data_IF_035881922814
#
_entry.id   IF_035881922814
#
_cell.length_a   1.000
_cell.length_b   1.000
_cell.length_c   1.000
_cell.angle_alpha   90.00
_cell.angle_beta   90.00
_cell.angle_gamma   90.00
#
_symmetry.space_group_name_H-M   'P 1'
#
loop_
_entity.id
_entity.type
_entity.pdbx_description
1 polymer ?
#
# COMPACT_ATOMS: atom_id res chain seq x y z
N UNK A 1 -29.96 -16.14 -44.52
CA UNK A 1 -29.69 -14.41 -44.77
C UNK A 1 -29.01 -14.07 -43.22
N UNK A 2 -28.59 -14.17 -42.20
CA UNK A 2 -28.00 -14.06 -41.27
C UNK A 2 -26.81 -13.35 -40.84
N UNK A 3 -25.44 -13.59 -41.53
CA UNK A 3 -24.55 -13.34 -41.05
C UNK A 3 -24.06 -11.49 -41.43
N UNK A 4 -24.49 -10.73 -42.67
CA UNK A 4 -24.61 -9.33 -42.72
C UNK A 4 -24.84 -8.57 -41.74
N UNK A 5 -26.10 -8.79 -41.30
CA UNK A 5 -26.35 -7.63 -40.18
C UNK A 5 -25.37 -7.40 -38.97
N UNK A 6 -25.02 -8.60 -38.87
CA UNK A 6 -24.14 -8.73 -37.03
C UNK A 6 -22.53 -7.58 -37.58
N UNK A 7 -22.09 -7.98 -38.87
CA UNK A 7 -20.83 -7.40 -39.11
C UNK A 7 -21.12 -5.79 -39.30
N UNK A 8 -22.43 -5.53 -40.25
CA UNK A 8 -23.19 -4.22 -40.10
C UNK A 8 -23.16 -3.77 -38.74
N UNK A 9 -23.62 -4.19 -37.94
CA UNK A 9 -23.43 -3.61 -36.53
C UNK A 9 -22.09 -3.56 -35.64
N UNK A 10 -21.38 -4.23 -35.80
CA UNK A 10 -20.30 -4.25 -35.49
C UNK A 10 -19.00 -3.34 -35.92
N UNK A 11 -19.88 -3.02 -36.84
CA UNK A 11 -18.32 -1.68 -38.19
C UNK A 11 -19.02 -0.64 -37.85
N UNK A 12 -20.87 -0.20 -37.13
CA UNK A 12 -21.47 0.79 -37.00
C UNK A 12 -21.08 1.06 -35.42
N UNK A 13 -21.12 0.28 -34.25
CA UNK A 13 -20.24 0.23 -33.14
C UNK A 13 -19.01 0.53 -32.87
N UNK A 14 -17.96 0.14 -33.60
CA UNK A 14 -16.55 0.75 -34.21
C UNK A 14 -16.58 2.30 -34.80
N UNK A 15 -17.42 2.52 -35.35
CA UNK A 15 -17.46 3.64 -35.58
C UNK A 15 -17.93 4.97 -34.92
N UNK A 16 -18.75 4.48 -34.52
CA UNK A 16 -19.48 5.41 -33.27
C UNK A 16 -18.46 5.38 -32.18
N UNK A 17 -17.93 4.51 -31.69
CA UNK A 17 -16.42 4.20 -30.40
C UNK A 17 -15.54 5.41 -30.75
N UNK A 18 -14.79 5.63 -32.69
CA UNK A 18 -14.07 6.08 -33.11
C UNK A 18 -14.49 7.61 -33.00
N UNK A 19 -15.56 7.89 -33.33
CA UNK A 19 -15.88 9.10 -33.37
C UNK A 19 -16.76 9.80 -31.91
N UNK A 20 -16.89 9.35 -30.91
CA UNK A 20 -16.98 9.44 -29.34
C UNK A 20 -15.44 9.99 -29.00
N UNK A 21 -14.45 8.88 -28.98
CA UNK A 21 -13.06 9.06 -29.08
C UNK A 21 -12.35 10.24 -29.81
N UNK A 22 -12.63 10.38 -30.96
CA UNK A 22 -12.65 11.72 -32.07
C UNK A 22 -12.98 13.05 -31.37
N UNK A 23 -14.23 12.95 -30.83
CA UNK A 23 -15.19 13.98 -29.93
C UNK A 23 -14.22 14.72 -28.65
N UNK A 24 -14.14 13.34 -27.76
CA UNK A 24 -13.34 13.88 -26.68
C UNK A 24 -11.95 14.35 -27.27
N UNK A 25 -11.14 13.60 -27.91
CA UNK A 25 -10.03 14.34 -28.27
C UNK A 25 -9.67 15.84 -28.92
N UNK A 26 -10.95 16.07 -29.48
CA UNK A 26 -11.07 17.44 -30.38
C UNK A 26 -11.25 18.10 -28.97
N UNK A 27 -11.70 17.72 -27.41
CA UNK A 27 -12.24 18.40 -26.29
C UNK A 27 -11.32 18.63 -25.85
N UNK A 28 -10.11 18.13 -25.73
CA UNK A 28 -9.08 18.33 -24.73
C UNK A 28 -8.13 19.61 -25.18
N UNK A 29 -7.78 19.36 -26.36
CA UNK A 29 -6.75 20.49 -27.30
C UNK A 29 -7.19 22.08 -26.89
N UNK A 30 -8.19 22.39 -26.23
CA UNK A 30 -8.98 24.11 -26.32
C UNK A 30 -8.84 24.08 -24.73
N UNK A 31 -8.67 23.04 -23.34
CA UNK A 31 -8.74 23.05 -22.64
C UNK A 31 -7.22 23.74 -21.73
N UNK A 32 -6.73 24.50 -20.42
CA UNK A 32 -5.87 25.06 -20.38
C UNK A 32 -5.28 23.87 -19.93
N UNK A 33 -3.67 23.70 -19.17
CA UNK A 33 -3.19 22.96 -18.77
C UNK A 33 -3.62 22.54 -16.97
N UNK A 34 -3.92 23.75 -16.05
CA UNK A 34 -4.52 23.85 -15.15
C UNK A 34 -6.03 22.60 -14.83
N UNK A 35 -6.66 22.89 -15.85
CA UNK A 35 -7.97 22.30 -16.09
C UNK A 35 -7.83 21.09 -16.48
N UNK A 36 -6.96 20.53 -17.36
CA UNK A 36 -6.61 19.62 -17.67
C UNK A 36 -6.14 18.44 -16.31
N UNK A 37 -5.27 19.24 -15.92
CA UNK A 37 -4.80 18.58 -14.42
C UNK A 37 -5.58 18.02 -13.78
N UNK A 38 -6.80 19.43 -13.37
CA UNK A 38 -7.67 19.44 -12.25
C UNK A 38 -8.99 18.02 -12.51
N UNK A 39 -8.67 18.04 -14.11
CA UNK A 39 -9.97 16.77 -14.22
C UNK A 39 -9.35 15.79 -14.29
N UNK A 40 -8.04 15.75 -14.69
CA UNK A 40 -7.16 14.04 -14.10
C UNK A 40 -7.50 13.49 -13.17
N UNK A 41 -7.00 15.01 -12.30
CA UNK A 41 -6.69 14.21 -10.55
C UNK A 41 -8.61 13.81 -10.37
N UNK A 42 -9.31 14.77 -10.88
CA UNK A 42 -10.79 14.28 -10.75
C UNK A 42 -11.28 12.69 -11.27
N UNK A 43 -10.87 12.17 -11.74
CA UNK A 43 -10.57 10.65 -12.93
C UNK A 43 -10.01 9.95 -12.16
N UNK A 44 -9.01 10.20 -11.20
CA UNK A 44 -8.07 9.56 -10.50
C UNK A 44 -8.68 9.21 -9.36
N UNK A 45 -9.29 10.16 -8.84
CA UNK A 45 -10.10 10.18 -7.69
C UNK A 45 -11.84 8.98 -7.94
N UNK A 46 -11.75 8.90 -8.94
CA UNK A 46 -12.84 7.96 -9.01
C UNK A 46 -12.21 6.31 -9.70
N UNK A 47 -11.10 6.39 -9.33
CA UNK A 47 -10.67 4.96 -10.05
C UNK A 47 -10.51 4.92 -11.41
N UNK A 48 -10.72 5.72 -12.38
CA UNK A 48 -10.38 6.01 -13.80
C UNK A 48 -9.19 5.85 -14.06
N UNK A 49 -8.46 5.59 -13.69
CA UNK A 49 -6.54 5.86 -13.80
C UNK A 49 -6.08 6.14 -15.27
N UNK A 50 -6.79 4.95 -16.20
CA UNK A 50 -6.30 4.71 -17.71
C UNK A 50 -6.90 6.41 -18.30
N UNK A 51 -7.92 7.03 -17.86
CA UNK A 51 -8.31 7.95 -18.90
C UNK A 51 -7.11 9.01 -17.98
N UNK A 52 -7.49 9.26 -16.77
CA UNK A 52 -6.78 10.18 -15.62
C UNK A 52 -5.42 10.55 -16.75
N UNK A 53 -4.82 9.00 -16.51
CA UNK A 53 -3.61 9.38 -17.37
C UNK A 53 -3.08 10.00 -18.48
N UNK A 54 -4.05 9.94 -19.24
CA UNK A 54 -4.55 11.00 -20.80
C UNK A 54 -4.72 12.31 -20.32
N UNK A 55 -5.33 12.55 -19.76
CA UNK A 55 -5.16 13.87 -19.16
C UNK A 55 -3.93 14.81 -18.60
N UNK A 56 -3.30 13.80 -17.72
CA UNK A 56 -2.29 14.62 -17.06
C UNK A 56 -1.33 14.32 -17.82
N UNK A 57 -0.95 13.33 -18.89
CA UNK A 57 0.23 13.57 -20.08
C UNK A 57 -0.49 14.89 -20.91
N UNK A 58 -1.59 14.84 -21.72
CA UNK A 58 -2.03 16.43 -22.30
C UNK A 58 -1.61 17.44 -21.08
N UNK A 59 -1.91 17.69 -19.77
CA UNK A 59 -1.53 18.80 -19.25
C UNK A 59 0.48 18.67 -18.95
N UNK A 60 0.52 17.77 -18.75
CA UNK A 60 2.36 17.68 -19.01
C UNK A 60 3.37 17.81 -20.23
N UNK A 61 2.15 18.38 -21.48
CA UNK A 61 2.50 18.29 -22.54
C UNK A 61 2.77 19.92 -22.93
N UNK A 62 2.22 20.86 -22.08
CA UNK A 62 1.52 22.06 -22.63
C UNK A 62 2.34 22.64 -21.15
N UNK A 63 2.69 22.41 -19.67
CA UNK A 63 3.45 23.12 -18.69
C UNK A 63 3.83 21.56 -17.83
N UNK A 64 5.51 22.02 -17.65
CA UNK A 64 5.48 21.01 -16.77
C UNK A 64 5.41 21.51 -14.84
N UNK A 65 4.85 20.42 -14.50
CA UNK A 65 4.37 20.80 -13.51
C UNK A 65 4.63 19.46 -12.26
N UNK A 66 5.19 19.63 -10.92
CA UNK A 66 5.68 18.62 -10.13
C UNK A 66 4.74 17.93 -9.46
N UNK A 67 3.26 18.35 -9.34
CA UNK A 67 2.50 17.99 -8.31
C UNK A 67 1.25 16.86 -9.37
N UNK A 68 1.48 17.56 -10.90
CA UNK A 68 0.96 16.52 -11.77
C UNK A 68 1.85 15.21 -11.93
N UNK A 69 2.58 15.68 -11.98
CA UNK A 69 4.08 14.22 -12.52
C UNK A 69 3.50 13.23 -10.98
N UNK A 70 3.46 13.77 -9.99
CA UNK A 70 2.89 13.17 -8.68
C UNK A 70 1.85 11.95 -8.78
N UNK A 71 0.68 13.01 -9.32
CA UNK A 71 -0.64 12.18 -9.54
C UNK A 71 -0.47 11.65 -10.67
N UNK A 72 -0.21 11.29 -11.57
CA UNK A 72 0.62 10.43 -12.89
C UNK A 72 1.07 9.33 -12.31
N UNK A 73 2.62 9.28 -11.39
CA UNK A 73 2.98 8.34 -11.14
C UNK A 73 1.54 7.46 -10.04
N UNK A 74 0.93 7.91 -9.57
CA UNK A 74 -0.11 7.63 -8.63
C UNK A 74 -0.46 6.68 -9.54
N UNK A 75 -1.50 7.16 -10.42
CA UNK A 75 -2.12 6.70 -11.18
C UNK A 75 -1.34 5.60 -12.05
N UNK A 76 0.21 5.73 -12.68
CA UNK A 76 0.53 4.58 -13.28
C UNK A 76 0.98 3.20 -12.05
N UNK A 77 1.21 3.77 -10.89
CA UNK A 77 1.13 2.41 -9.78
C UNK A 77 -0.15 1.59 -9.60
N UNK A 78 -1.01 2.38 -10.03
CA UNK A 78 -2.58 1.58 -10.16
C UNK A 78 -2.38 0.73 -11.35
N UNK A 79 -1.86 1.17 -12.65
CA UNK A 79 -2.23 0.74 -14.10
C UNK A 79 -0.84 -0.79 -13.65
N UNK A 80 -0.25 -0.99 -12.90
CA UNK A 80 0.96 -2.05 -12.82
C UNK A 80 1.92 -1.40 -13.66
N UNK A 81 2.28 0.25 -13.77
CA UNK A 81 3.61 0.20 -14.79
C UNK A 81 4.32 0.84 -13.53
N UNK A 82 4.91 0.38 -12.42
CA UNK A 82 6.02 1.11 -12.05
C UNK A 82 7.29 2.32 -12.08
N UNK A 83 7.46 1.12 -12.97
CA UNK A 83 9.13 1.88 -13.85
C UNK A 83 9.00 3.24 -13.99
N UNK A 84 7.87 3.66 -14.84
CA UNK A 84 7.14 4.76 -15.27
C UNK A 84 7.16 5.42 -13.95
N UNK A 85 5.87 5.29 -13.58
CA UNK A 85 6.18 5.74 -12.47
C UNK A 85 7.24 6.68 -11.45
N UNK A 86 8.13 5.65 -10.98
CA UNK A 86 9.44 5.78 -10.95
C UNK A 86 10.03 7.26 -11.54
N UNK A 87 10.27 6.65 -12.89
CA UNK A 87 10.51 7.97 -13.46
C UNK A 87 10.17 9.36 -13.47
N UNK A 88 8.71 9.45 -13.17
CA UNK A 88 7.93 10.85 -13.09
C UNK A 88 7.84 11.36 -11.89
N UNK A 89 8.20 10.50 -10.55
CA UNK A 89 8.39 10.45 -9.18
C UNK A 89 9.85 11.05 -9.08
N UNK A 90 11.05 10.51 -9.34
CA UNK A 90 12.23 11.22 -9.62
C UNK A 90 11.91 12.86 -10.13
N UNK A 91 11.38 12.79 -10.86
CA UNK A 91 11.86 14.37 -11.93
C UNK A 91 10.86 14.97 -10.75
N UNK A 92 9.92 14.80 -10.29
CA UNK A 92 9.12 15.39 -9.44
C UNK A 92 9.52 15.75 -8.15
N UNK A 93 10.20 14.99 -7.71
CA UNK A 93 11.21 15.56 -6.51
C UNK A 93 12.12 16.49 -6.91
N UNK A 94 13.23 15.93 -7.90
CA UNK A 94 13.91 17.39 -8.46
C UNK A 94 13.53 18.48 -8.62
N UNK A 95 12.39 18.58 -9.10
CA UNK A 95 11.97 19.56 -9.69
C UNK A 95 11.13 20.78 -8.25
N UNK A 96 10.86 19.95 -7.06
CA UNK A 96 10.23 20.18 -6.22
C UNK A 96 11.03 19.21 -4.36
N UNK A 97 11.62 19.65 -4.22
CA UNK A 97 12.49 18.89 -2.88
C UNK A 97 12.23 19.02 -2.14
N UNK A 98 11.54 20.07 -1.34
CA UNK A 98 11.28 20.99 -0.15
C UNK A 98 9.30 20.41 -0.18
N UNK A 99 8.77 20.33 -1.24
CA UNK A 99 7.30 20.43 -1.16
C UNK A 99 6.81 18.77 -1.10
N UNK A 100 5.88 18.28 -0.06
CA UNK A 100 4.98 17.30 -0.24
C UNK A 100 5.90 16.10 0.39
N UNK A 101 5.82 15.56 1.47
CA UNK A 101 6.23 14.73 1.90
C UNK A 101 5.99 13.37 0.95
N UNK A 102 4.22 13.21 0.47
CA UNK A 102 3.76 11.98 -0.12
C UNK A 102 4.73 11.35 -1.58
N UNK A 103 5.09 12.39 -2.08
CA UNK A 103 5.75 11.80 -3.04
C UNK A 103 7.35 11.02 -2.68
N UNK A 104 8.24 11.44 -1.82
CA UNK A 104 9.49 10.71 -1.00
C UNK A 104 8.54 9.27 -0.93
N UNK A 105 7.59 9.58 0.15
CA UNK A 105 7.43 8.12 0.32
C UNK A 105 7.19 7.22 -0.95
N UNK A 106 6.40 7.28 -2.09
CA UNK A 106 5.63 7.01 -2.81
C UNK A 106 6.99 6.20 -3.76
N UNK A 107 8.13 7.32 -3.58
CA UNK A 107 9.20 6.85 -4.63
C UNK A 107 10.23 6.02 -3.45
N UNK A 108 10.46 6.10 -2.16
CA UNK A 108 10.74 5.26 -1.34
C UNK A 108 10.37 3.79 -1.61
N UNK A 109 9.33 3.56 -2.24
CA UNK A 109 8.51 2.40 -2.14
C UNK A 109 9.05 1.62 -3.75
N UNK A 110 9.20 2.61 -4.52
CA UNK A 110 9.80 1.77 -5.38
C UNK A 110 11.28 2.49 -5.87
N UNK A 111 12.08 2.04 -4.73
CA UNK A 111 13.49 2.22 -4.82
C UNK A 111 13.92 1.41 -3.62
N UNK A 112 15.27 0.75 -3.75
CA UNK A 112 15.58 0.01 -3.17
C UNK A 112 17.26 0.65 -2.40
N UNK A 113 17.17 -0.43 -1.35
CA UNK A 113 18.82 0.06 -0.33
C UNK A 113 19.25 1.56 0.20
N UNK A 114 20.21 2.10 -0.20
CA UNK A 114 20.09 3.39 0.17
C UNK A 114 19.91 4.53 -0.81
N UNK A 115 19.57 4.04 -1.91
CA UNK A 115 18.06 5.38 -2.88
C UNK A 115 16.60 4.99 -1.65
N UNK A 116 16.22 4.17 -1.40
CA UNK A 116 14.84 4.01 -0.34
C UNK A 116 15.37 4.70 1.25
N UNK A 117 16.69 4.76 1.40
CA UNK A 117 16.52 5.36 2.56
C UNK A 117 16.85 6.52 2.75
N UNK A 118 17.59 7.29 1.75
CA UNK A 118 18.05 8.96 1.29
C UNK A 118 16.12 9.60 0.78
N UNK A 119 15.62 8.57 0.16
CA UNK A 119 14.03 8.82 0.08
C UNK A 119 12.97 9.10 1.56
N UNK A 120 12.92 8.19 2.04
CA UNK A 120 12.74 8.55 3.60
C UNK A 120 13.27 9.00 4.40
N UNK A 121 14.43 9.39 4.99
CA UNK A 121 15.25 10.47 5.26
C UNK A 121 14.79 11.93 4.97
N UNK A 122 14.25 12.38 3.65
CA UNK A 122 13.85 13.26 3.19
C UNK A 122 12.80 13.85 3.63
N UNK A 123 11.66 12.65 3.43
CA UNK A 123 10.19 12.62 3.82
C UNK A 123 10.38 12.90 5.62
N UNK A 124 11.02 11.99 6.18
CA UNK A 124 11.12 12.20 7.64
C UNK A 124 11.28 14.20 7.74
N UNK A 125 12.70 14.40 7.26
CA UNK A 125 12.95 16.12 7.37
C UNK A 125 11.88 16.83 7.03
N UNK A 126 11.16 16.68 6.26
CA UNK A 126 9.38 17.13 5.59
C UNK A 126 8.82 17.44 6.71
N UNK A 127 8.22 16.02 6.70
CA UNK A 127 7.29 15.89 8.07
C UNK A 127 7.64 16.38 9.85
N UNK A 128 8.78 16.46 10.02
CA UNK A 128 9.19 17.44 11.36
C UNK A 128 9.23 18.90 10.76
N UNK A 129 9.56 19.05 9.58
CA UNK A 129 9.16 20.50 9.93
C UNK A 129 8.06 20.98 9.81
N UNK A 130 6.69 20.31 9.14
CA UNK A 130 5.34 20.17 9.33
C UNK A 130 5.01 20.08 10.75
N UNK A 131 5.43 19.32 11.69
CA UNK A 131 4.97 19.31 12.96
C UNK A 131 5.81 20.46 13.77
N UNK A 132 6.89 20.94 13.42
CA UNK A 132 7.33 22.13 14.16
C UNK A 132 6.79 23.78 13.16
N UNK A 133 6.30 23.42 12.65
CA UNK A 133 5.58 24.79 11.74
C UNK A 133 4.61 25.03 12.27
N UNK A 134 3.89 26.40 13.11
CA UNK A 134 2.84 26.51 13.79
C UNK A 134 2.44 27.28 12.35
N UNK A 135 1.16 26.46 12.39
CA UNK A 135 0.45 27.20 11.24
C UNK A 135 -0.35 27.92 11.00
N UNK A 136 -0.55 28.62 10.53
CA UNK A 136 -1.68 30.11 10.61
C UNK A 136 -2.72 29.55 10.60
N UNK A 137 -3.64 30.06 11.48
CA UNK A 137 -5.22 29.28 11.50
C UNK A 137 -5.78 29.20 10.54
N UNK A 138 -6.11 28.15 9.71
CA UNK A 138 -6.85 28.75 8.72
C UNK A 138 -8.30 28.67 9.11
N UNK A 139 -8.87 29.97 8.78
CA UNK A 139 -10.31 30.30 8.83
C UNK A 139 -10.96 29.40 7.86
N UNK A 140 -12.36 28.65 8.57
CA UNK A 140 -13.01 27.63 7.96
C UNK A 140 -14.75 27.96 8.21
N UNK A 141 -15.24 27.79 6.58
CA UNK A 141 -16.57 27.33 7.01
C UNK A 141 -17.79 26.98 7.89
N UNK A 142 -18.75 27.88 8.49
CA UNK A 142 -19.69 27.38 9.31
C UNK A 142 -20.46 26.46 9.92
N UNK A 143 -19.84 25.05 9.19
CA UNK A 143 -20.65 24.01 9.19
C UNK A 143 -20.82 22.72 9.97
N UNK A 144 -19.62 22.58 10.36
CA UNK A 144 -18.90 21.72 11.69
C UNK A 144 -19.01 22.15 13.13
N UNK A 145 -19.39 21.65 14.07
CA UNK A 145 -18.99 22.27 15.66
C UNK A 145 -17.66 22.15 16.68
N UNK A 146 -17.02 22.07 15.32
CA UNK A 146 -15.52 21.82 15.68
C UNK A 146 -14.62 23.05 15.92
N UNK A 147 -14.01 23.10 16.60
CA UNK A 147 -13.36 24.42 16.93
C UNK A 147 -11.49 24.36 16.05
N UNK A 148 -11.45 25.04 15.48
CA UNK A 148 -10.08 25.19 15.01
C UNK A 148 -9.19 24.65 15.39
N UNK A 149 -8.90 24.98 17.06
CA UNK A 149 -8.29 23.93 17.64
C UNK A 149 -8.14 22.56 17.83
N UNK A 150 -9.36 21.68 17.33
CA UNK A 150 -9.20 20.85 17.79
C UNK A 150 -9.09 20.02 15.91
N UNK A 151 -8.93 20.93 15.17
CA UNK A 151 -8.78 20.26 14.01
C UNK A 151 -7.12 20.56 13.31
N UNK A 152 -6.64 21.56 14.28
CA UNK A 152 -4.68 21.66 14.02
C UNK A 152 -3.96 20.72 15.12
N UNK A 153 -4.68 20.36 16.25
CA UNK A 153 -4.64 19.03 17.04
C UNK A 153 -4.22 17.42 16.36
N UNK A 154 -5.53 17.60 15.64
CA UNK A 154 -5.61 16.28 15.08
C UNK A 154 -4.65 16.18 13.65
N UNK A 155 -4.89 17.35 13.08
CA UNK A 155 -3.60 17.68 11.71
C UNK A 155 -2.28 17.00 12.55
N UNK A 156 -2.00 17.60 13.36
CA UNK A 156 -0.89 17.21 14.23
C UNK A 156 -0.40 15.67 14.53
N UNK A 157 -1.30 15.13 15.06
CA UNK A 157 -1.56 14.31 15.47
C UNK A 157 -1.09 12.86 14.18
N UNK A 158 -2.38 13.09 13.11
CA UNK A 158 -1.99 12.61 12.14
C UNK A 158 -0.43 12.39 11.33
N UNK A 159 0.40 13.58 11.34
CA UNK A 159 1.29 14.08 10.85
C UNK A 159 2.37 13.32 11.87
N UNK A 160 1.97 13.07 13.32
CA UNK A 160 2.79 12.59 13.84
C UNK A 160 2.56 10.94 13.74
N UNK A 161 1.70 10.73 13.64
CA UNK A 161 1.44 8.80 13.15
C UNK A 161 2.32 8.45 11.70
N UNK A 162 1.93 9.42 10.62
CA UNK A 162 2.35 9.42 9.88
C UNK A 162 3.98 9.45 9.44
N UNK A 163 5.13 10.29 10.39
CA UNK A 163 6.14 10.26 10.44
C UNK A 163 6.73 8.98 11.69
N UNK A 164 6.00 8.15 12.34
CA UNK A 164 6.01 6.91 13.05
C UNK A 164 6.01 5.75 11.97
N UNK A 165 5.44 6.02 11.14
CA UNK A 165 5.17 5.10 9.99
C UNK A 165 6.36 5.18 9.07
N UNK A 166 6.97 6.22 8.92
CA UNK A 166 7.92 6.52 8.09
C UNK A 166 9.54 5.56 8.88
N UNK A 167 9.23 6.15 10.03
CA UNK A 167 10.92 5.42 10.90
C UNK A 167 10.36 3.84 11.09
N UNK A 168 8.86 3.13 11.10
CA UNK A 168 8.53 1.75 10.76
C UNK A 168 9.02 1.05 9.17
N UNK A 169 8.61 1.73 8.42
CA UNK A 169 9.93 1.63 7.32
C UNK A 169 10.93 1.32 6.88
N UNK A 170 11.67 2.35 7.68
CA UNK A 170 13.20 3.06 7.84
C UNK A 170 13.85 1.58 8.78
N UNK A 171 13.17 1.11 9.86
CA UNK A 171 13.33 -0.15 10.24
C UNK A 171 13.59 -1.54 9.48
N UNK A 172 12.60 -1.48 8.61
CA UNK A 172 12.07 -2.22 7.78
C UNK A 172 13.28 -2.74 6.48
N UNK A 173 13.76 -1.15 6.27
CA UNK A 173 14.85 -1.83 4.78
C UNK A 173 15.96 -2.21 6.02
N UNK A 174 16.32 -2.18 6.87
CA UNK A 174 17.35 -2.91 8.35
C UNK A 174 17.46 -4.68 8.46
N UNK A 175 15.51 -4.78 8.51
CA UNK A 175 15.34 -5.90 9.25
C UNK A 175 14.78 -6.79 7.67
N UNK A 176 15.83 -7.47 7.63
CA UNK A 176 15.78 -8.89 6.88
C UNK A 176 15.67 -8.66 5.72
N UNK A 177 17.51 -8.14 4.88
CA UNK A 177 17.73 -9.32 3.47
C UNK A 177 18.83 -10.20 3.95
N UNK A 178 18.42 -11.19 5.07
CA UNK A 178 19.58 -11.89 5.56
C UNK A 178 19.10 -13.41 6.41
N UNK A 179 18.05 -13.95 5.53
CA UNK A 179 18.34 -15.77 5.78
C UNK A 179 19.61 -16.16 5.45
N UNK A 180 20.07 -16.16 6.44
CA UNK A 180 21.31 -17.20 6.36
C UNK A 180 21.25 -18.57 6.27
N UNK A 181 21.16 -18.89 5.60
CA UNK A 181 20.68 -20.64 5.66
C UNK A 181 19.53 -20.68 5.44
N UNK A 182 18.86 -21.46 4.19
CA UNK A 182 17.34 -22.01 4.46
C UNK A 182 17.04 -22.73 5.52
N UNK A 183 17.49 -23.21 6.35
CA UNK A 183 17.07 -23.50 8.09
C UNK A 183 16.43 -22.45 8.93
N UNK A 184 16.95 -21.18 8.67
CA UNK A 184 16.18 -20.35 9.61
C UNK A 184 15.24 -19.12 9.57
N UNK A 185 14.56 -19.55 7.87
CA UNK A 185 13.59 -18.97 7.22
C UNK A 185 12.23 -19.46 8.11
N UNK A 186 11.81 -19.02 8.36
CA UNK A 186 10.13 -19.38 9.13
C UNK A 186 9.63 -19.99 7.90
N UNK A 187 9.29 -21.25 8.24
CA UNK A 187 9.06 -21.81 7.01
C UNK A 187 7.57 -21.48 5.85
N UNK A 188 6.86 -20.98 6.46
CA UNK A 188 5.59 -20.05 5.57
C UNK A 188 6.39 -18.88 5.11
N UNK A 189 6.87 -18.01 5.69
CA UNK A 189 7.52 -16.65 5.14
C UNK A 189 7.83 -17.11 3.46
N UNK A 190 8.61 -17.80 3.78
CA UNK A 190 9.71 -18.73 2.88
C UNK A 190 8.82 -19.44 1.69
N UNK A 191 7.91 -20.14 1.76
CA UNK A 191 7.07 -20.93 1.07
C UNK A 191 6.11 -20.12 0.23
N UNK A 192 5.86 -18.52 0.87
CA UNK A 192 4.80 -17.96 0.29
C UNK A 192 5.24 -17.10 -0.77
N UNK A 193 7.20 -16.53 -0.11
CA UNK A 193 7.63 -15.87 -1.25
C UNK A 193 8.30 -16.35 -2.59
N UNK A 194 8.24 -17.98 -2.23
CA UNK A 194 8.14 -19.03 -3.68
C UNK A 194 6.75 -19.80 -4.33
N UNK A 195 5.53 -19.13 -3.81
CA UNK A 195 4.24 -20.00 -4.16
C UNK A 195 3.51 -19.20 -4.85
N UNK A 196 3.68 -17.82 -4.54
CA UNK A 196 2.80 -16.85 -5.18
C UNK A 196 3.31 -16.51 -6.54
N UNK A 197 2.41 -16.97 -7.64
CA UNK A 197 2.81 -16.36 -8.96
C UNK A 197 3.35 -14.67 -9.11
N UNK A 198 3.42 -14.01 -7.83
CA UNK A 198 3.67 -12.31 -7.87
C UNK A 198 5.34 -12.47 -7.81
N UNK A 199 5.74 -12.39 -8.85
CA UNK A 199 6.96 -11.83 -8.61
C UNK A 199 7.26 -10.61 -9.00
N UNK A 200 6.46 -9.85 -9.11
CA UNK A 200 6.00 -8.50 -8.91
C UNK A 200 6.10 -7.74 -7.58
N UNK A 201 4.98 -8.50 -7.10
CA UNK A 201 4.85 -7.69 -5.29
C UNK A 201 5.38 -8.47 -4.35
N UNK A 202 6.65 -9.75 -4.22
CA UNK A 202 7.42 -9.96 -3.88
C UNK A 202 9.18 -9.37 -4.57
N UNK A 203 8.61 -8.78 -5.87
CA UNK A 203 9.82 -7.33 -6.00
C UNK A 203 9.42 -6.07 -4.88
N UNK A 204 8.27 -6.00 -4.80
CA UNK A 204 8.00 -4.52 -3.91
C UNK A 204 8.11 -4.84 -2.64
N UNK A 205 8.25 -5.82 -1.91
CA UNK A 205 8.52 -5.84 -0.48
C UNK A 205 9.73 -6.53 -0.15
N UNK A 206 10.55 -6.90 -1.40
CA UNK A 206 11.98 -6.86 -1.15
C UNK A 206 12.63 -6.13 -2.18
N UNK A 207 11.73 -5.14 -2.49
CA UNK A 207 12.53 -3.48 -2.85
C UNK A 207 12.99 -3.25 -1.58
N UNK A 208 12.36 -3.06 -0.48
CA UNK A 208 13.17 -2.39 0.57
C UNK A 208 13.76 -2.91 1.20
N UNK A 209 14.32 -4.38 0.63
CA UNK A 209 15.66 -5.08 1.42
C UNK A 209 16.79 -4.86 0.88
N UNK A 210 17.51 -4.17 1.35
CA UNK A 210 19.28 -4.48 0.97
C UNK A 210 20.15 -3.93 2.03
N UNK A 211 19.26 -3.19 3.16
CA UNK A 211 20.83 -2.62 4.09
C UNK A 211 20.79 -3.40 5.43
N UNK A 212 20.60 -4.33 5.52
CA UNK A 212 20.17 -5.82 6.67
C UNK A 212 21.68 -6.03 7.33
N UNK A 213 22.61 -6.08 6.50
CA UNK A 213 23.95 -6.55 6.58
C UNK A 213 25.12 -5.40 6.23
N UNK A 214 24.60 -4.31 7.28
CA UNK A 214 25.60 -3.09 7.38
C UNK A 214 25.73 -3.56 9.28
N UNK A 215 27.17 -2.97 9.12
CA UNK A 215 27.77 -3.27 10.55
C UNK A 215 26.51 -2.64 11.12
N UNK A 216 26.26 -1.37 11.51
CA UNK A 216 24.95 -0.44 11.79
C UNK A 216 23.53 -1.42 12.22
N UNK A 217 23.06 -2.36 11.03
CA UNK A 217 21.49 -2.01 10.65
C UNK A 217 20.90 -2.44 11.84
N UNK A 218 21.38 -3.15 12.81
CA UNK A 218 20.55 -3.63 14.69
C UNK A 218 20.88 -2.50 15.41
N UNK A 219 21.59 -1.55 14.85
CA UNK A 219 21.48 -0.16 15.75
C UNK A 219 20.37 0.78 15.01
N UNK A 220 20.63 1.39 13.88
CA UNK A 220 19.52 1.73 13.15
C UNK A 220 18.25 1.06 13.09
N UNK A 221 17.70 -0.06 13.40
CA UNK A 221 16.41 -0.72 13.63
C UNK A 221 15.69 -0.17 14.88
N UNK A 222 16.68 -0.37 15.92
CA UNK A 222 16.19 0.15 17.50
C UNK A 222 16.27 1.71 17.69
N UNK A 223 17.19 2.26 16.80
CA UNK A 223 16.96 3.70 16.74
C UNK A 223 15.02 4.06 15.90
N UNK A 224 15.26 3.75 15.06
CA UNK A 224 14.06 4.16 14.53
C UNK A 224 12.56 3.96 14.82
N UNK A 225 12.80 2.38 15.76
CA UNK A 225 11.77 1.83 16.47
C UNK A 225 11.10 2.67 17.44
N UNK A 226 12.53 3.29 18.07
CA UNK A 226 12.06 4.17 19.43
C UNK A 226 11.84 5.37 18.79
N UNK A 227 12.08 6.06 17.92
CA UNK A 227 11.57 7.33 17.23
C UNK A 227 10.09 7.10 16.88
N UNK A 228 9.85 5.78 16.31
CA UNK A 228 8.63 5.84 16.27
C UNK A 228 7.60 5.74 17.37
N UNK A 229 7.82 4.86 17.83
CA UNK A 229 7.34 4.88 19.30
C UNK A 229 6.94 6.39 20.03
N UNK A 230 8.27 6.93 20.60
CA UNK A 230 8.10 8.62 21.00
C UNK A 230 7.16 9.36 19.79
N UNK A 231 7.28 9.36 18.65
CA UNK A 231 6.55 10.27 17.96
C UNK A 231 4.88 9.52 18.36
N UNK A 232 4.44 8.28 18.13
CA UNK A 232 3.06 7.86 18.30
C UNK A 232 3.06 6.73 19.04
N UNK A 233 2.67 6.37 20.36
CA UNK A 233 2.79 5.29 21.56
C UNK A 233 1.28 3.91 21.24
N UNK A 234 0.69 4.63 19.88
CA UNK A 234 -0.69 3.67 19.64
C UNK A 234 -0.52 3.69 18.01
N UNK A 235 0.62 3.55 17.69
CA UNK A 235 1.12 3.34 16.15
C UNK A 235 0.98 1.74 16.13
N UNK A 236 0.25 0.59 15.78
CA UNK A 236 0.30 -0.99 15.68
C UNK A 236 1.53 -0.63 15.06
N UNK A 237 2.15 -0.11 13.64
CA UNK A 237 3.20 -1.11 12.86
C UNK A 237 3.98 -0.93 13.72
N UNK A 238 4.41 -0.49 14.67
CA UNK A 238 5.63 0.00 15.57
C UNK A 238 5.55 -1.28 16.06
N UNK A 239 4.42 -1.68 16.51
CA UNK A 239 4.69 -3.20 17.56
C UNK A 239 4.98 -4.60 16.41
N UNK A 240 4.05 -4.04 15.24
CA UNK A 240 4.59 -5.00 14.36
C UNK A 240 5.82 -5.35 13.94
N UNK A 241 6.13 -4.26 13.92
CA UNK A 241 7.56 -4.27 13.24
C UNK A 241 9.08 -4.25 14.37
N UNK A 242 8.57 -4.56 15.66
CA UNK A 242 9.43 -4.74 16.77
C UNK A 242 8.92 -6.40 17.05
N UNK A 243 7.90 -7.06 16.56
CA UNK A 243 7.40 -8.46 16.91
C UNK A 243 8.62 -8.76 15.60
N UNK A 244 8.72 -8.38 14.75
CA UNK A 244 9.26 -9.38 13.33
C UNK A 244 10.87 -9.04 14.06
N UNK A 245 11.39 -7.63 14.17
CA UNK A 245 12.47 -7.78 14.88
C UNK A 245 12.99 -8.70 15.86
N UNK A 246 12.43 -9.13 17.00
CA UNK A 246 11.95 -10.56 17.97
C UNK A 246 11.92 -11.48 16.88
N UNK A 247 11.11 -11.75 15.88
CA UNK A 247 11.93 -13.09 15.17
C UNK A 247 12.67 -13.09 14.48
N UNK A 248 13.72 -12.24 13.64
CA UNK A 248 14.40 -12.37 13.85
C UNK A 248 15.44 -12.70 14.45
N UNK A 249 15.14 -11.98 15.47
CA UNK A 249 16.66 -12.89 17.10
C UNK A 249 16.05 -13.78 17.25
N UNK A 250 14.96 -14.31 16.88
CA UNK A 250 14.41 -16.11 16.93
C UNK A 250 13.86 -15.99 18.78
N UNK A 251 13.66 -14.67 18.98
CA UNK A 251 13.32 -14.03 20.39
C UNK A 251 11.43 -14.48 20.52
N UNK A 252 11.17 -15.56 20.17
CA UNK A 252 9.36 -15.75 19.72
C UNK A 252 8.65 -15.38 20.74
N UNK A 253 9.16 -15.42 22.03
CA UNK A 253 8.03 -15.14 23.32
C UNK A 253 7.68 -13.38 23.00
N UNK A 254 8.99 -12.85 23.04
CA UNK A 254 8.83 -11.54 23.27
C UNK A 254 8.56 -10.81 21.75
N UNK A 255 8.28 -11.24 20.06
CA UNK A 255 7.70 -11.08 19.20
C UNK A 255 6.28 -11.16 19.96
N UNK A 256 5.65 -12.28 20.05
CA UNK A 256 4.03 -12.71 20.69
C UNK A 256 3.78 -11.68 21.89
N UNK A 257 4.27 -11.43 22.30
CA UNK A 257 4.25 -10.22 23.16
C UNK A 257 3.63 -8.19 22.52
N UNK A 258 4.88 -8.25 22.16
CA UNK A 258 5.00 -7.19 20.69
C UNK A 258 3.69 -7.13 19.68
N UNK A 259 3.47 -8.76 19.28
CA UNK A 259 2.02 -8.35 18.34
C UNK A 259 0.64 -8.47 18.99
N UNK A 260 0.92 -9.08 20.25
CA UNK A 260 -0.42 -8.92 21.21
C UNK A 260 -0.88 -7.05 21.28
N UNK A 261 0.08 -6.77 21.21
CA UNK A 261 0.05 -5.38 21.69
C UNK A 261 -0.20 -3.85 20.46
N UNK A 262 -0.13 -4.62 19.57
CA UNK A 262 -0.35 -4.55 18.44
C UNK A 262 -1.56 -4.97 17.63
N UNK A 263 -2.10 -6.03 18.53
CA UNK A 263 -3.96 -6.13 18.00
C UNK A 263 -4.60 -5.72 18.90
N UNK A 264 -4.17 -5.81 20.17
CA UNK A 264 -5.01 -4.77 21.16
C UNK A 264 -5.51 -3.29 20.69
N UNK A 265 -4.70 -3.01 19.96
CA UNK A 265 -4.83 -1.04 19.16
C UNK A 265 -6.12 -1.52 18.07
N UNK A 266 -6.25 -2.30 17.41
CA UNK A 266 -6.93 -2.18 16.32
C UNK A 266 -7.75 -3.41 15.77
N UNK A 267 -7.14 -4.64 16.31
CA UNK A 267 -8.18 -5.89 16.17
C UNK A 267 -9.64 -5.54 16.24
N UNK A 268 -10.00 -5.31 17.78
CA UNK A 268 -11.37 -5.34 18.11
C UNK A 268 -11.95 -3.83 17.25
N UNK A 269 -11.16 -2.95 16.79
CA UNK A 269 -12.50 -2.10 15.28
C UNK A 269 -12.53 -2.69 14.56
N UNK A 270 -11.47 -3.29 14.01
CA UNK A 270 -11.68 -3.92 12.53
C UNK A 270 -12.49 -5.22 12.37
N UNK A 271 -12.75 -5.54 13.53
CA UNK A 271 -13.91 -7.10 13.84
C UNK A 271 -15.11 -5.95 13.96
N UNK A 272 -15.29 -5.42 14.49
CA UNK A 272 -16.64 -3.92 14.48
C UNK A 272 -17.36 -3.70 12.98
N UNK A 273 -15.63 -3.04 12.32
CA UNK A 273 -15.85 -2.63 10.92
C UNK A 273 -16.71 -3.88 9.67
N UNK A 274 -16.15 -4.62 10.29
CA UNK A 274 -16.31 -6.24 9.35
C UNK A 274 -18.06 -6.40 9.71
N UNK A 275 -18.77 -6.15 10.47
CA UNK A 275 -19.82 -6.44 10.76
C UNK A 275 -20.33 -5.13 10.93
N UNK A 276 -20.23 -4.14 10.01
CA UNK A 276 -21.17 -3.12 9.11
C UNK A 276 -20.68 -2.18 10.85
N UNK A 277 -20.21 -2.25 11.63
CA UNK A 277 -19.98 -1.00 12.53
C UNK A 277 -19.53 0.51 11.97
N UNK A 278 -19.55 1.40 13.17
CA UNK A 278 -18.76 2.72 12.65
C UNK A 278 -17.30 2.99 12.08
N UNK A 279 -17.19 3.63 11.07
CA UNK A 279 -15.97 4.02 10.28
C UNK A 279 -14.93 4.45 11.22
N UNK A 280 -14.60 3.66 11.76
CA UNK A 280 -13.13 4.09 12.73
C UNK A 280 -12.28 3.60 11.74
N UNK A 281 -11.76 4.00 10.47
CA UNK A 281 -10.83 3.63 9.63
C UNK A 281 -9.40 4.39 9.84
N UNK A 282 -9.58 5.51 10.33
CA UNK A 282 -8.08 6.15 10.71
C UNK A 282 -7.30 4.80 11.81
N UNK A 283 -7.67 3.97 12.46
CA UNK A 283 -6.91 3.20 13.96
C UNK A 283 -6.81 2.25 12.85
N UNK A 284 -7.45 1.90 12.06
CA UNK A 284 -7.19 0.13 11.29
C UNK A 284 -6.11 0.24 9.91
N UNK A 285 -5.22 -0.57 10.71
CA UNK A 285 -3.80 -0.51 9.57
C UNK A 285 -4.28 -1.12 8.13
N UNK A 286 -4.05 -0.47 7.30
CA UNK A 286 -3.92 -0.77 6.10
C UNK A 286 -3.96 -2.32 5.58
N UNK A 287 -4.81 -2.68 4.16
CA UNK A 287 -4.54 -3.71 4.04
C UNK A 287 -3.46 -4.92 4.28
N UNK A 288 -2.28 -4.54 3.76
CA UNK A 288 -1.10 -4.98 3.30
C UNK A 288 -0.73 -4.79 4.73
N UNK A 289 -0.56 -3.81 5.55
CA UNK A 289 -0.07 -4.31 6.88
C UNK A 289 -0.52 -5.34 7.48
N UNK A 290 -2.10 -5.40 7.83
CA UNK A 290 -3.01 -6.44 8.27
C UNK A 290 -2.48 -7.66 7.68
N UNK A 291 -2.07 -7.75 6.42
CA UNK A 291 -1.67 -8.87 5.85
C UNK A 291 -0.09 -9.39 6.32
N UNK A 292 0.25 -8.30 6.31
CA UNK A 292 1.86 -8.55 6.90
C UNK A 292 1.58 -9.35 8.21
N UNK A 293 0.67 -9.11 9.27
CA UNK A 293 0.18 -9.22 10.43
C UNK A 293 -0.45 -10.58 10.21
N UNK A 294 -1.41 -11.03 9.93
CA UNK A 294 -1.23 -12.45 9.35
C UNK A 294 -0.32 -13.47 9.08
N UNK A 295 0.67 -12.97 8.48
CA UNK A 295 1.53 -13.83 8.07
C UNK A 295 2.29 -14.08 9.49
N UNK A 296 2.84 -13.20 10.18
CA UNK A 296 3.66 -12.82 11.59
C UNK A 296 2.75 -14.00 12.27
N UNK A 297 1.43 -13.84 12.63
CA UNK A 297 0.62 -14.76 13.67
C UNK A 297 0.83 -15.74 12.89
N UNK A 298 0.75 -16.44 11.84
CA UNK A 298 1.00 -17.69 11.83
C UNK A 298 2.28 -18.22 12.15
N UNK A 299 2.99 -17.37 11.84
CA UNK A 299 5.22 -18.12 12.24
C UNK A 299 4.96 -17.85 13.50
N UNK A 300 4.12 -16.96 14.70
CA UNK A 300 4.21 -17.52 15.89
C UNK A 300 2.56 -17.98 16.41
N UNK A 301 2.35 -19.07 15.53
CA UNK A 301 1.15 -19.52 15.97
C UNK A 301 -0.06 -19.63 17.07
N UNK A 302 -0.05 -18.15 16.87
CA UNK A 302 -1.58 -17.61 16.86
C UNK A 302 -2.59 -17.02 15.98
N UNK A 303 -3.22 -18.72 15.89
CA UNK A 303 -4.26 -19.23 14.76
C UNK A 303 -5.29 -18.31 14.63
N UNK A 304 -5.84 -18.73 16.06
CA UNK A 304 -7.52 -17.62 16.66
C UNK A 304 -7.58 -16.32 15.85
N UNK A 305 -6.25 -15.40 16.31
CA UNK A 305 -6.39 -14.18 15.69
C UNK A 305 -5.94 -14.03 14.46
N UNK A 306 -5.10 -14.84 13.85
CA UNK A 306 -4.44 -15.13 12.17
C UNK A 306 -6.28 -15.32 11.26
N UNK A 307 -6.88 -16.25 12.15
CA UNK A 307 -8.05 -16.58 11.66
C UNK A 307 -9.13 -15.14 11.34
N UNK A 308 -9.39 -14.76 12.05
CA UNK A 308 -10.28 -13.14 12.44
C UNK A 308 -9.89 -12.38 11.28
N UNK A 309 -8.31 -11.93 11.79
CA UNK A 309 -7.59 -11.23 10.45
C UNK A 309 -7.77 -11.15 8.63
N UNK A 310 -7.69 -12.61 8.48
CA UNK A 310 -7.75 -13.18 7.38
C UNK A 310 -9.21 -13.44 6.48
N UNK A 311 -10.33 -13.43 7.44
CA UNK A 311 -11.51 -13.55 7.47
C UNK A 311 -11.89 -12.69 6.83
N UNK A 312 -11.54 -11.11 7.67
CA UNK A 312 -11.72 -10.04 7.25
C UNK A 312 -11.05 -9.17 6.23
N UNK A 313 -10.15 -9.70 5.96
CA UNK A 313 -9.36 -9.19 4.36
C UNK A 313 -9.87 -9.63 3.74
N UNK A 314 -10.36 -11.29 3.09
CA UNK A 314 -11.67 -12.03 2.65
C UNK A 314 -12.61 -10.99 2.19
N UNK A 315 -13.27 -11.01 3.45
CA UNK A 315 -14.77 -9.66 3.18
C UNK A 315 -14.19 -8.48 2.58
N UNK A 316 -12.87 -7.80 2.57
CA UNK A 316 -13.01 -6.37 2.39
C UNK A 316 -12.15 -6.55 0.58
N UNK A 317 -11.29 -8.14 0.68
CA UNK A 317 -11.32 -7.77 -1.12
C UNK A 317 -11.04 -9.08 -1.29
N UNK A 318 -12.32 -10.20 -2.06
CA UNK A 318 -12.56 -11.40 -2.33
C UNK A 318 -11.23 -11.60 -3.78
N UNK A 319 -10.53 -11.03 -4.18
CA UNK A 319 -9.82 -11.08 -5.34
C UNK A 319 -8.39 -11.48 -4.85
N UNK A 320 -7.69 -11.30 -3.34
CA UNK A 320 -6.80 -11.10 -2.62
C UNK A 320 -6.47 -12.85 -2.91
N UNK A 321 -5.77 -12.97 -3.66
CA UNK A 321 -5.17 -14.35 -4.03
C UNK A 321 -4.19 -14.87 -2.13
N UNK A 322 -3.46 -13.77 -1.71
CA UNK A 322 -2.58 -14.00 -0.35
C UNK A 322 -3.65 -14.67 0.01
N UNK A 323 -4.73 -13.68 0.88
CA UNK A 323 -5.81 -14.13 1.80
C UNK A 323 -6.42 -15.15 1.76
N UNK A 324 -6.70 -15.65 0.96
CA UNK A 324 -7.56 -17.14 0.65
C UNK A 324 -6.23 -18.19 0.75
N UNK A 325 -4.91 -17.83 0.23
CA UNK A 325 -4.37 -18.91 0.57
C UNK A 325 -3.13 -18.80 1.91
N UNK A 326 -3.16 -18.31 2.68
CA UNK A 326 -3.08 -18.31 3.82
C UNK A 326 -3.98 -18.62 4.73
N UNK A 327 -5.25 -18.61 4.95
CA UNK A 327 -6.27 -18.96 5.11
C UNK A 327 -6.16 -20.75 4.84
N UNK A 328 -6.12 -21.31 3.64
CA UNK A 328 -5.43 -22.73 3.16
C UNK A 328 -4.38 -22.97 4.23
N UNK A 329 -3.39 -22.03 4.55
CA UNK A 329 -2.39 -22.69 5.20
C UNK A 329 -2.28 -22.69 6.66
N UNK A 330 -3.32 -21.83 7.14
CA UNK A 330 -3.94 -21.47 8.49
C UNK A 330 -4.25 -22.91 9.18
N UNK A 331 -5.38 -23.49 8.01
CA UNK A 331 -6.29 -24.61 8.31
C UNK A 331 -5.48 -25.77 7.92
N UNK A 332 -4.52 -25.69 6.88
CA UNK A 332 -3.25 -27.27 7.31
C UNK A 332 -2.29 -27.32 8.38
N UNK A 333 -1.90 -25.90 8.92
CA UNK A 333 -1.04 -25.71 9.89
C UNK A 333 -1.96 -26.56 11.45
N UNK A 334 -3.09 -26.65 11.18
CA UNK A 334 -4.02 -26.52 12.40
C UNK A 334 -4.72 -28.48 12.61
N UNK A 335 -4.26 -28.68 11.55
CA UNK A 335 -4.17 -30.33 11.44
C UNK A 335 -5.60 -31.04 11.16
N UNK A 336 -5.31 -32.37 11.46
CA UNK A 336 -6.57 -33.12 11.71
C UNK A 336 -8.04 -32.70 11.04
N UNK A 337 -8.93 -32.00 12.38
CA UNK A 337 -10.41 -31.07 11.33
C UNK A 337 -10.45 -30.25 10.26
N UNK A 338 -9.55 -29.79 10.14
CA UNK A 338 -9.26 -28.44 9.30
C UNK A 338 -8.86 -28.65 7.93
N UNK A 339 -8.47 -30.49 7.69
CA UNK A 339 -8.16 -30.40 6.19
C UNK A 339 -9.11 -30.47 5.21
N UNK A 340 -10.64 -30.57 5.25
CA UNK A 340 -11.21 -30.02 4.84
C UNK A 340 -11.65 -28.36 4.11
N UNK A 341 -11.30 -27.82 4.90
CA UNK A 341 -11.29 -26.44 5.14
C UNK A 341 -10.16 -26.20 4.56
N UNK A 342 -9.17 -26.35 4.80
CA UNK A 342 -7.94 -25.89 4.21
C UNK A 342 -7.84 -26.38 2.70
N UNK A 343 -8.24 -27.57 2.12
CA UNK A 343 -8.48 -27.86 0.70
C UNK A 343 -9.87 -26.86 0.12
N UNK A 344 -10.41 -26.39 0.63
CA UNK A 344 -11.51 -25.62 0.44
C UNK A 344 -11.18 -23.93 -0.36
N UNK A 345 -9.98 -23.33 1.07
CA UNK A 345 -9.32 -21.95 0.77
C UNK A 345 -8.37 -22.47 -0.18
N UNK A 346 -7.68 -23.23 -0.27
CA UNK A 346 -6.28 -23.36 -1.33
C UNK A 346 -7.04 -23.84 -2.71
N UNK A 347 -8.41 -24.05 -3.13
CA UNK A 347 -8.85 -24.13 -4.24
C UNK A 347 -9.23 -22.85 -4.70
N UNK A 348 -10.04 -21.95 -3.76
CA UNK A 348 -10.49 -20.82 -4.07
C UNK A 348 -9.47 -20.05 -4.36
N UNK A 349 -8.28 -20.03 -3.81
CA UNK A 349 -7.10 -18.95 -4.13
C UNK A 349 -6.40 -19.33 -5.48
N UNK A 350 -6.38 -20.41 -5.87
CA UNK A 350 -6.44 -21.36 -6.93
C UNK A 350 -7.31 -20.68 -8.17
N UNK A 351 -8.57 -20.56 -7.71
CA UNK A 351 -9.55 -19.90 -8.90
C UNK A 351 -9.33 -18.26 -9.15
N UNK A 352 -9.31 -17.77 -7.82
CA UNK A 352 -9.04 -16.37 -7.81
C UNK A 352 -7.75 -15.89 -8.72
N UNK A 353 -6.50 -16.85 -8.92
CA UNK A 353 -5.89 -16.74 -9.69
C UNK A 353 -5.81 -16.80 -11.03
N UNK A 354 -6.44 -17.92 -10.83
CA UNK A 354 -7.20 -18.16 -12.77
C UNK A 354 -8.09 -16.57 -13.09
N UNK A 355 -8.61 -16.32 -12.24
CA UNK A 355 -9.32 -15.10 -12.91
C UNK A 355 -8.59 -14.02 -13.30
N UNK A 356 -8.09 -13.39 -12.13
CA UNK A 356 -6.40 -12.36 -12.53
C UNK A 356 -5.83 -12.60 -13.82
N UNK A 357 -5.25 -14.03 -13.72
CA UNK A 357 -4.58 -14.21 -15.03
C UNK A 357 -5.07 -13.91 -16.42
N UNK A 358 -6.24 -14.13 -16.72
CA UNK A 358 -7.39 -14.18 -18.03
C UNK A 358 -7.50 -12.58 -17.62
N UNK A 359 -7.73 -11.68 -16.70
CA UNK A 359 -7.83 -10.48 -16.76
C UNK A 359 -6.92 -9.51 -17.17
N UNK A 360 -5.70 -10.37 -17.03
CA UNK A 360 -4.54 -9.29 -17.43
C UNK A 360 -3.98 -9.70 -18.85
N UNK A 361 -4.00 -10.87 -19.22
CA UNK A 361 -3.92 -11.45 -20.52
C UNK A 361 -5.19 -10.63 -21.24
N UNK A 362 -5.97 -10.09 -21.36
CA UNK A 362 -7.11 -9.39 -21.83
C UNK A 362 -7.10 -7.91 -21.95
N UNK A 363 -6.17 -7.06 -21.04
CA UNK A 363 -5.46 -5.99 -20.96
C UNK A 363 -4.76 -5.69 -22.43
N UNK A 364 -5.21 -4.76 -22.88
CA UNK A 364 -4.82 -4.08 -24.13
C UNK A 364 -3.25 -3.56 -24.39
#
# INVERSE_FOLDING_TARGET
MGRSAVAARTQRARKAKKRLEKSNTHSFAQLSAEELAKRGEQLADQGQYAEARKLLAASLEKKVDPDVMFTMACCLIELSRPEEAKQMLVRSCELSPDTEPNKWLTLAELQHGNESLRCFEKATELLKRELTSESEPVAMDEGTGQTPADNQERIKKLTARKLSSVYVCISELFTTGGYGDAESCGEITCMLACSTSQEDLWRHHAVLIDLCDEPDAEVRVTAALNEALELDSSNPEVFQAKANYHMIKGELGEATVEMKRSLDLWLPLFDRTVEGGLDDSELIPQFNVRLSAAKMLLELKMFAEATTVLDGLVLEDEDCVDAWYLLGWLNFLRKEDYLPNAKFYLKKALRVRGNIMICQRAAP
#
